data_IF_436678551362
#
_entry.id   IF_436678551362
#
_cell.length_a   1.000
_cell.length_b   1.000
_cell.length_c   1.000
_cell.angle_alpha   90.00
_cell.angle_beta   90.00
_cell.angle_gamma   90.00
#
_symmetry.space_group_name_H-M   'P 1'
#
loop_
_entity.id
_entity.type
_entity.pdbx_description
1 polymer ?
#
# COMPACT_ATOMS: atom_id res chain seq x y z
N UNK A 1 -27.14 -22.19 -52.61
CA UNK A 1 -27.97 -22.97 -51.03
C UNK A 1 -27.04 -23.62 -50.03
N UNK A 2 -27.96 -23.54 -48.65
CA UNK A 2 -26.97 -24.02 -47.80
C UNK A 2 -25.84 -24.13 -47.03
N UNK A 3 -24.92 -24.16 -46.33
CA UNK A 3 -25.52 -23.50 -44.97
C UNK A 3 -24.94 -23.53 -43.54
N UNK A 4 -24.85 -22.57 -42.61
CA UNK A 4 -24.71 -22.34 -41.46
C UNK A 4 -24.17 -23.55 -39.95
N UNK A 5 -23.49 -22.77 -39.82
CA UNK A 5 -23.41 -22.76 -38.33
C UNK A 5 -22.44 -23.77 -37.36
N UNK A 6 -21.98 -23.30 -36.20
CA UNK A 6 -21.79 -23.43 -34.77
C UNK A 6 -20.72 -24.17 -34.31
N UNK A 7 -19.79 -24.31 -33.61
CA UNK A 7 -19.94 -23.88 -32.28
C UNK A 7 -18.40 -24.65 -31.32
N UNK A 8 -17.51 -23.76 -30.64
CA UNK A 8 -16.94 -24.20 -29.46
C UNK A 8 -16.18 -25.55 -29.46
N UNK A 9 -14.89 -25.45 -29.24
CA UNK A 9 -14.33 -25.67 -27.77
C UNK A 9 -12.99 -25.93 -27.72
N UNK A 10 -12.45 -24.44 -27.17
CA UNK A 10 -10.53 -24.05 -26.03
C UNK A 10 -10.52 -24.18 -24.87
N UNK A 11 -11.89 -24.21 -24.59
CA UNK A 11 -11.46 -24.93 -22.72
C UNK A 11 -11.25 -26.11 -22.12
N UNK A 12 -11.03 -27.25 -22.89
CA UNK A 12 -10.97 -27.94 -22.49
C UNK A 12 -9.38 -28.48 -21.97
N UNK A 13 -8.87 -27.94 -22.40
CA UNK A 13 -6.97 -28.09 -21.86
C UNK A 13 -6.38 -27.30 -21.09
N UNK A 14 -7.17 -26.40 -20.48
CA UNK A 14 -6.88 -25.84 -19.59
C UNK A 14 -7.54 -26.25 -17.72
N UNK A 15 -8.38 -27.02 -18.49
CA UNK A 15 -9.01 -26.95 -17.08
C UNK A 15 -8.67 -28.70 -16.62
N UNK A 16 -7.82 -29.37 -17.33
CA UNK A 16 -7.37 -30.77 -17.03
C UNK A 16 -6.04 -30.76 -15.93
N UNK A 17 -5.70 -29.30 -16.42
CA UNK A 17 -4.09 -29.62 -15.53
C UNK A 17 -4.51 -28.94 -14.26
N UNK A 18 -5.48 -28.05 -13.82
CA UNK A 18 -6.09 -27.49 -12.66
C UNK A 18 -6.40 -28.44 -11.62
N UNK A 19 -6.60 -29.14 -12.22
CA UNK A 19 -7.68 -30.66 -11.32
C UNK A 19 -6.39 -31.99 -10.68
N UNK A 20 -5.27 -31.71 -10.60
CA UNK A 20 -4.37 -32.82 -9.78
C UNK A 20 -3.36 -32.13 -8.61
N UNK A 21 -3.29 -30.54 -8.79
CA UNK A 21 -2.21 -30.41 -7.49
C UNK A 21 -2.75 -29.75 -6.33
N UNK A 22 -4.08 -29.63 -5.67
CA UNK A 22 -4.62 -28.63 -4.74
C UNK A 22 -5.41 -30.09 -4.15
N UNK A 23 -5.31 -30.26 -3.17
CA UNK A 23 -6.04 -30.77 -1.98
C UNK A 23 -6.09 -29.73 -0.49
N UNK A 24 -7.11 -30.00 0.29
CA UNK A 24 -7.81 -28.89 0.23
C UNK A 24 -7.86 -27.75 1.07
N UNK A 25 -7.06 -26.52 1.10
CA UNK A 25 -7.29 -25.59 1.63
C UNK A 25 -7.64 -24.47 1.02
N UNK A 26 -7.43 -24.62 -0.67
CA UNK A 26 -8.24 -23.45 -0.98
C UNK A 26 -9.76 -23.00 -1.07
N UNK A 27 -10.10 -24.26 -1.10
CA UNK A 27 -11.94 -24.53 -1.29
C UNK A 27 -12.13 -23.22 0.05
N UNK A 28 -12.07 -23.50 1.40
CA UNK A 28 -12.17 -22.61 2.69
C UNK A 28 -11.86 -21.21 2.24
N UNK A 29 -10.71 -21.03 1.67
CA UNK A 29 -9.82 -19.38 0.76
C UNK A 29 -11.08 -18.91 0.01
N UNK A 30 -11.32 -19.32 -1.26
CA UNK A 30 -11.87 -19.23 -2.03
C UNK A 30 -13.16 -19.33 -1.75
N UNK A 31 -14.19 -20.17 -0.78
CA UNK A 31 -15.39 -19.65 -0.43
C UNK A 31 -15.74 -18.90 0.60
N UNK A 32 -14.41 -18.10 1.62
CA UNK A 32 -14.01 -16.75 2.19
C UNK A 32 -14.18 -15.58 1.77
N UNK A 33 -13.75 -15.41 -0.51
CA UNK A 33 -13.42 -13.89 -1.08
C UNK A 33 -14.92 -13.68 -0.85
N UNK A 34 -15.66 -12.81 -0.06
CA UNK A 34 -16.59 -11.76 0.23
C UNK A 34 -15.94 -11.12 -1.74
N UNK A 35 -17.22 -11.03 -2.18
CA UNK A 35 -16.95 -10.28 -3.83
C UNK A 35 -15.93 -8.95 -3.57
N UNK A 36 -14.80 -8.65 -3.29
CA UNK A 36 -13.57 -7.87 -2.76
C UNK A 36 -13.91 -6.92 -4.40
N UNK A 37 -14.32 -5.85 -4.21
CA UNK A 37 -13.91 -4.99 -5.08
C UNK A 37 -12.63 -4.69 -5.85
N UNK A 38 -12.87 -5.18 -7.17
CA UNK A 38 -11.48 -5.28 -8.09
C UNK A 38 -10.79 -3.84 -7.62
N UNK A 39 -9.23 -3.74 -7.37
CA UNK A 39 -8.10 -3.04 -7.47
C UNK A 39 -8.34 -2.12 -8.42
N UNK A 40 -8.47 -2.25 -9.19
CA UNK A 40 -8.78 -1.39 -10.58
C UNK A 40 -9.87 -0.21 -10.86
N UNK A 41 -11.11 -0.34 -9.60
CA UNK A 41 -11.86 0.26 -9.88
C UNK A 41 -11.53 1.63 -9.00
N UNK A 42 -10.43 1.85 -8.32
CA UNK A 42 -9.61 2.61 -7.78
C UNK A 42 -9.41 3.94 -8.38
N UNK A 43 -9.04 3.90 -9.84
CA UNK A 43 -9.45 4.83 -10.77
C UNK A 43 -10.25 6.34 -10.59
N UNK A 44 -9.61 7.36 -11.00
CA UNK A 44 -10.26 8.43 -10.74
C UNK A 44 -10.71 8.93 -9.14
N UNK A 45 -10.57 8.32 -7.73
CA UNK A 45 -11.12 8.30 -6.95
C UNK A 45 -10.10 9.70 -6.02
N UNK A 46 -9.40 10.04 -6.70
CA UNK A 46 -8.38 11.11 -5.64
C UNK A 46 -8.19 12.29 -7.09
N UNK A 47 -8.37 11.68 -8.29
CA UNK A 47 -8.25 13.11 -9.13
C UNK A 47 -9.65 13.76 -9.02
N UNK A 48 -10.79 13.53 -8.55
CA UNK A 48 -11.87 13.80 -7.92
C UNK A 48 -11.72 14.75 -6.77
N UNK A 49 -10.40 14.97 -6.30
CA UNK A 49 -10.49 15.46 -4.75
C UNK A 49 -9.30 16.70 -4.95
N UNK A 50 -9.69 17.78 -4.57
CA UNK A 50 -9.36 19.06 -4.38
C UNK A 50 -7.53 18.54 -3.84
N UNK A 51 -5.94 18.91 -3.97
CA UNK A 51 -5.18 18.80 -3.31
C UNK A 51 -4.76 18.83 -1.94
N UNK A 52 -5.78 19.34 -1.33
CA UNK A 52 -5.60 19.68 0.32
C UNK A 52 -5.95 18.35 0.55
N UNK A 53 -7.09 17.49 -0.01
CA UNK A 53 -8.11 16.61 0.25
C UNK A 53 -7.87 15.19 0.00
N UNK A 54 -6.41 15.23 -1.09
CA UNK A 54 -6.26 14.14 -1.13
C UNK A 54 -5.84 12.36 -0.52
N UNK A 55 -5.66 12.98 1.23
CA UNK A 55 -5.69 12.58 1.98
C UNK A 55 -6.83 11.45 2.42
N UNK A 56 -7.53 11.80 1.13
CA UNK A 56 -8.93 11.38 1.98
C UNK A 56 -9.65 10.16 0.61
N UNK A 57 -8.05 10.18 -0.12
CA UNK A 57 -8.64 9.29 -1.10
C UNK A 57 -8.56 7.72 -1.00
N UNK A 58 -9.87 7.18 -1.07
CA UNK A 58 -9.98 5.42 -1.65
C UNK A 58 -8.66 4.86 -1.66
N UNK A 59 -7.84 5.11 -2.63
CA UNK A 59 -6.44 5.23 -3.28
C UNK A 59 -4.83 4.44 -1.61
N UNK A 60 -5.78 5.54 -0.89
CA UNK A 60 -5.01 4.88 0.62
C UNK A 60 -5.25 3.78 0.91
N UNK A 61 -6.87 3.84 0.88
CA UNK A 61 -7.32 2.72 1.46
C UNK A 61 -7.06 1.29 0.72
N UNK A 62 -7.26 1.38 -0.03
CA UNK A 62 -6.37 0.32 -1.32
C UNK A 62 -4.67 -0.28 -1.13
N UNK A 63 -3.93 0.81 -0.81
CA UNK A 63 -2.26 0.38 0.03
C UNK A 63 -2.61 0.00 1.18
N UNK A 64 -3.60 0.63 2.10
CA UNK A 64 -3.39 -0.28 3.64
C UNK A 64 -4.14 -1.23 3.64
N UNK A 65 -5.16 -1.59 2.66
CA UNK A 65 -6.01 -2.78 2.74
C UNK A 65 -5.05 -3.98 2.11
N UNK A 66 -4.09 -3.57 0.99
CA UNK A 66 -2.93 -4.92 0.70
C UNK A 66 -1.57 -4.64 1.77
N UNK A 67 -1.52 -3.96 2.37
CA UNK A 67 -0.46 -3.69 3.91
C UNK A 67 -0.91 -4.22 5.04
N UNK A 68 -1.06 -5.58 4.90
CA UNK A 68 -1.69 -6.00 6.28
C UNK A 68 -0.55 -5.99 7.48
N UNK A 69 0.69 -5.98 7.53
CA UNK A 69 2.00 -6.02 8.54
C UNK A 69 1.79 -4.73 9.61
N UNK A 70 1.51 -3.61 8.52
CA UNK A 70 1.67 -2.58 9.11
C UNK A 70 0.34 -2.39 9.88
N UNK A 71 -0.93 -2.42 9.66
CA UNK A 71 -2.21 -2.36 10.59
C UNK A 71 -1.98 -3.73 11.25
N UNK A 72 -1.61 -4.69 11.39
CA UNK A 72 -1.24 -5.75 12.43
C UNK A 72 0.14 -5.59 13.77
N UNK A 73 0.67 -4.01 12.85
CA UNK A 73 1.58 -4.05 13.96
C UNK A 73 0.97 -2.65 14.99
N UNK A 74 -0.33 -1.65 13.80
CA UNK A 74 -0.63 -1.07 15.08
C UNK A 74 -1.93 -1.46 15.80
N UNK A 75 -2.23 -2.58 15.31
CA UNK A 75 -3.47 -3.30 16.32
C UNK A 75 -2.81 -3.76 17.43
N UNK A 76 -1.26 -4.47 17.39
CA UNK A 76 -0.55 -4.94 18.41
C UNK A 76 -0.25 -3.92 19.27
N UNK A 77 0.15 -2.79 19.02
CA UNK A 77 0.91 -1.83 19.73
C UNK A 77 -0.01 -1.91 21.08
N UNK A 78 0.77 -1.86 22.26
CA UNK A 78 0.75 -1.31 23.68
C UNK A 78 0.92 -0.29 24.17
N UNK A 79 0.40 1.01 24.10
CA UNK A 79 0.70 2.35 24.10
C UNK A 79 -0.28 2.85 25.00
N UNK A 80 0.21 2.48 26.87
CA UNK A 80 -0.20 3.85 27.86
C UNK A 80 0.76 5.19 27.08
N UNK A 81 0.00 5.96 26.48
CA UNK A 81 0.73 7.40 25.87
C UNK A 81 1.68 8.17 24.72
N UNK A 82 1.66 6.94 23.86
CA UNK A 82 2.05 6.96 22.42
C UNK A 82 1.32 8.14 21.66
N UNK A 83 2.28 8.60 20.52
CA UNK A 83 1.82 9.86 19.30
C UNK A 83 0.62 8.76 18.33
N UNK A 84 0.85 7.62 18.39
CA UNK A 84 -0.35 6.37 17.90
C UNK A 84 -1.56 5.82 18.47
N UNK A 85 -1.92 6.60 19.72
CA UNK A 85 -3.10 6.06 20.58
C UNK A 85 -4.38 6.19 20.25
N UNK A 86 -4.50 7.06 19.12
CA UNK A 86 -5.87 7.05 18.64
C UNK A 86 -6.07 6.11 17.30
N UNK A 87 -4.77 6.03 16.76
CA UNK A 87 -4.86 4.65 15.80
C UNK A 87 -4.92 3.52 16.46
N UNK A 88 -3.97 3.04 17.19
CA UNK A 88 -4.73 2.01 17.97
C UNK A 88 -5.98 1.97 18.56
N UNK A 89 -6.77 2.90 19.40
CA UNK A 89 -8.13 2.85 19.16
C UNK A 89 -9.14 2.62 18.46
N UNK A 90 -9.10 3.32 17.33
CA UNK A 90 -9.93 3.21 15.81
C UNK A 90 -9.29 1.97 15.26
N UNK A 91 -8.15 1.07 15.46
CA UNK A 91 -8.11 -0.07 14.80
C UNK A 91 -8.89 -1.06 15.72
N UNK A 92 -9.18 -1.21 17.04
CA UNK A 92 -10.01 -1.90 17.52
C UNK A 92 -11.44 -1.72 17.52
N UNK A 93 -11.93 -0.77 17.34
CA UNK A 93 -13.01 -0.09 16.65
C UNK A 93 -13.63 -0.83 15.47
N UNK A 94 -12.80 -0.87 14.92
CA UNK A 94 -12.88 -0.97 13.22
C UNK A 94 -12.55 -2.87 12.64
N UNK A 95 -11.27 -2.97 13.85
CA UNK A 95 -10.99 -4.62 12.80
C UNK A 95 -10.90 -5.47 14.37
N UNK A 96 -11.61 -6.73 14.09
CA UNK A 96 -11.28 -8.14 15.10
C UNK A 96 -9.94 -8.87 14.94
N UNK A 97 -9.27 -9.62 15.11
CA UNK A 97 -8.91 -10.52 15.05
C UNK A 97 -8.64 -11.51 16.12
N UNK A 98 -9.61 -12.89 15.87
CA UNK A 98 -9.83 -13.81 16.94
C UNK A 98 -8.13 -14.58 17.23
N UNK A 99 -7.01 -14.61 16.64
CA UNK A 99 -5.85 -15.25 16.98
C UNK A 99 -4.70 -14.08 16.67
N UNK A 100 -3.63 -13.80 16.99
CA UNK A 100 -2.26 -13.14 16.46
C UNK A 100 -2.02 -13.58 15.48
N UNK A 101 -2.08 -14.79 15.22
CA UNK A 101 -1.15 -15.52 13.73
C UNK A 101 -2.36 -15.29 12.55
N UNK A 102 -3.99 -14.89 12.60
CA UNK A 102 -4.55 -14.37 11.82
C UNK A 102 -4.90 -12.96 11.35
N UNK A 103 -4.61 -12.82 10.13
CA UNK A 103 -5.04 -11.59 9.87
C UNK A 103 -5.93 -10.67 10.17
N UNK A 104 -5.65 -9.49 10.35
CA UNK A 104 -6.72 -8.34 10.78
C UNK A 104 -8.17 -8.46 9.81
N UNK A 105 -9.80 -8.71 10.72
CA UNK A 105 -10.41 -8.61 9.55
C UNK A 105 -11.51 -7.64 9.99
N UNK A 106 -12.01 -7.08 9.28
CA UNK A 106 -13.19 -5.20 9.60
C UNK A 106 -14.06 -6.58 10.52
N UNK A 107 -15.07 -5.75 11.76
CA UNK A 107 -15.55 -6.48 12.74
C UNK A 107 -17.32 -7.15 12.11
N UNK A 108 -17.38 -8.50 12.13
CA UNK A 108 -18.45 -8.80 11.61
C UNK A 108 -19.15 -9.10 13.00
N UNK A 109 -19.04 -8.96 13.38
CA UNK A 109 -19.76 -8.78 15.38
C UNK A 109 -20.94 -7.71 14.92
N UNK A 110 -22.27 -8.63 15.07
CA UNK A 110 -23.99 -7.53 15.08
C UNK A 110 -23.72 -6.59 16.05
N UNK A 111 -23.04 -7.14 17.39
CA UNK A 111 -23.04 -6.09 18.57
C UNK A 111 -21.84 -5.43 18.39
N UNK A 112 -21.08 -4.83 17.48
CA UNK A 112 -20.45 -3.75 17.42
C UNK A 112 -20.54 -2.78 16.30
N UNK A 113 -20.43 -1.37 16.56
CA UNK A 113 -20.69 -0.41 16.19
C UNK A 113 -20.22 -0.17 14.34
N UNK A 114 -18.61 -1.07 14.55
CA UNK A 114 -18.42 -0.85 12.50
C UNK A 114 -19.38 -1.86 11.68
N UNK A 115 -19.80 -3.04 12.40
CA UNK A 115 -20.87 -3.98 11.44
C UNK A 115 -21.51 -3.50 10.64
N UNK A 116 -22.06 -2.59 11.20
CA UNK A 116 -23.62 -1.86 10.79
C UNK A 116 -23.08 -0.73 9.96
N UNK A 117 -21.68 -0.31 9.80
CA UNK A 117 -21.50 0.79 8.80
C UNK A 117 -21.30 0.67 7.59
N UNK A 118 -21.88 1.39 6.48
CA UNK A 118 -21.97 1.12 5.12
C UNK A 118 -20.90 2.41 4.63
N UNK A 119 -20.96 2.39 3.21
CA UNK A 119 -19.67 3.21 2.54
C UNK A 119 -19.58 4.77 2.79
N UNK A 120 -21.65 5.23 2.76
CA UNK A 120 -22.28 6.08 3.04
C UNK A 120 -21.80 6.96 4.61
N UNK A 121 -22.14 5.96 5.47
CA UNK A 121 -22.28 6.51 6.91
C UNK A 121 -20.43 6.48 7.33
N UNK A 122 -19.60 5.70 6.43
CA UNK A 122 -18.13 5.69 6.49
C UNK A 122 -18.22 7.47 6.12
N UNK A 123 -18.29 7.80 5.12
CA UNK A 123 -17.80 8.74 4.67
C UNK A 123 -18.71 9.75 5.66
N UNK A 124 -19.87 10.11 5.97
CA UNK A 124 -20.07 10.80 6.89
C UNK A 124 -19.46 11.26 8.39
N UNK A 125 -18.93 9.91 8.48
CA UNK A 125 -18.53 9.71 9.75
C UNK A 125 -16.93 10.95 10.15
N UNK A 126 -16.22 10.56 8.32
CA UNK A 126 -14.87 11.27 8.51
C UNK A 126 -14.81 12.67 8.05
N UNK A 127 -15.97 12.69 7.44
CA UNK A 127 -15.85 14.32 7.25
C UNK A 127 -16.85 15.11 8.42
N UNK A 128 -17.55 14.99 9.23
CA UNK A 128 -18.22 15.31 10.74
C UNK A 128 -16.36 15.22 11.52
N UNK A 129 -15.68 14.28 11.80
CA UNK A 129 -14.53 14.11 12.09
C UNK A 129 -13.58 15.21 12.00
N UNK A 130 -13.03 15.54 10.39
CA UNK A 130 -12.66 16.53 9.40
C UNK A 130 -12.91 17.88 9.80
N UNK A 131 -14.02 17.69 9.39
CA UNK A 131 -15.10 19.59 9.60
C UNK A 131 -15.15 20.05 11.35
N UNK A 132 -14.49 18.92 12.58
CA UNK A 132 -14.30 18.78 13.69
C UNK A 132 -16.08 19.40 14.56
N UNK A 133 -17.27 18.39 13.61
CA UNK A 133 -18.59 18.57 14.22
C UNK A 133 -18.74 18.75 15.83
N UNK A 134 -19.60 18.97 15.96
CA UNK A 134 -20.13 19.38 17.81
C UNK A 134 -20.99 18.30 17.46
N UNK A 135 -20.68 17.44 19.53
CA UNK A 135 -21.69 15.71 19.63
C UNK A 135 -23.18 15.86 19.16
N UNK A 136 -23.96 16.77 19.02
CA UNK A 136 -25.17 16.85 18.64
C UNK A 136 -25.44 16.88 17.33
N UNK A 137 -24.49 17.68 16.21
CA UNK A 137 -24.51 17.10 14.90
C UNK A 137 -23.99 15.95 14.35
N UNK A 138 -23.23 15.50 15.31
CA UNK A 138 -22.68 14.24 14.73
C UNK A 138 -24.05 13.41 15.16
N UNK A 139 -24.85 13.76 16.06
CA UNK A 139 -25.72 12.66 17.14
C UNK A 139 -26.79 12.91 15.56
N UNK A 140 -27.25 14.20 15.20
CA UNK A 140 -28.20 15.04 14.21
C UNK A 140 -28.56 14.12 12.55
N UNK A 141 -26.68 13.78 12.49
CA UNK A 141 -26.98 13.13 11.01
C UNK A 141 -26.63 11.85 10.97
N UNK A 142 -26.23 11.45 12.16
CA UNK A 142 -25.74 9.82 12.38
C UNK A 142 -27.12 8.96 12.85
N UNK A 143 -28.38 9.70 13.13
CA UNK A 143 -29.61 9.20 13.26
C UNK A 143 -30.89 9.48 12.09
N UNK A 144 -30.02 10.96 11.07
CA UNK A 144 -30.65 10.81 9.72
C UNK A 144 -30.34 9.54 8.82
N UNK A 145 -29.11 9.11 9.13
CA UNK A 145 -28.43 7.93 8.38
C UNK A 145 -29.31 6.61 9.37
N UNK A 146 -30.18 6.49 9.69
CA UNK A 146 -30.74 5.52 10.15
C UNK A 146 -30.13 5.03 11.36
N UNK A 147 -29.07 5.44 11.71
CA UNK A 147 -27.91 5.16 13.01
C UNK A 147 -28.87 5.86 14.42
N UNK A 148 -29.37 5.27 15.15
CA UNK A 148 -29.95 5.30 16.35
C UNK A 148 -29.56 4.28 17.75
N UNK A 149 -30.20 4.77 18.90
CA UNK A 149 -29.48 3.95 20.02
C UNK A 149 -30.51 3.02 19.62
N UNK A 150 -29.58 1.60 20.18
CA UNK A 150 -29.93 -0.06 19.60
C UNK A 150 -30.70 -0.17 18.15
N UNK A 151 -30.72 0.52 17.41
CA UNK A 151 -31.74 0.24 16.25
C UNK A 151 -30.80 0.61 14.98
N UNK A 152 -30.29 0.42 13.48
CA UNK A 152 -29.63 0.95 13.05
C UNK A 152 -30.77 0.65 11.46
N UNK A 153 -31.24 1.16 10.46
CA UNK A 153 -32.14 0.92 9.68
C UNK A 153 -33.31 0.58 9.96
N UNK A 154 -33.80 0.47 11.08
CA UNK A 154 -35.08 0.05 11.32
C UNK A 154 -34.85 -1.56 12.30
N UNK A 155 -33.71 -2.04 11.85
CA UNK A 155 -33.19 -2.72 12.61
C UNK A 155 -32.81 -3.57 14.53
N UNK A 156 -33.58 -4.06 15.10
CA UNK A 156 -32.79 -3.56 16.45
C UNK A 156 -31.33 -4.12 16.92
N UNK A 157 -30.14 -3.92 17.02
CA UNK A 157 -28.71 -4.08 17.20
C UNK A 157 -28.63 -4.32 18.24
N UNK A 158 -29.09 -3.89 19.25
CA UNK A 158 -28.49 -3.25 20.78
C UNK A 158 -27.39 -2.81 20.84
N UNK A 159 -26.92 -1.87 19.86
CA UNK A 159 -25.16 -1.12 20.28
C UNK A 159 -26.11 0.22 20.42
N UNK A 160 -25.19 0.84 21.37
CA UNK A 160 -25.56 2.29 21.76
C UNK A 160 -24.74 3.45 20.54
N UNK A 161 -25.84 4.43 20.13
CA UNK A 161 -25.50 5.81 19.75
C UNK A 161 -24.15 6.20 19.88
N UNK A 162 -23.54 6.15 21.23
CA UNK A 162 -22.35 6.25 22.13
C UNK A 162 -21.08 5.51 21.50
N UNK A 163 -21.54 4.34 20.84
CA UNK A 163 -20.33 3.71 19.93
C UNK A 163 -19.66 4.22 18.97
N UNK A 164 -20.82 5.02 18.14
CA UNK A 164 -20.86 5.68 16.77
C UNK A 164 -19.92 7.23 16.88
N UNK A 165 -20.55 7.21 17.86
CA UNK A 165 -19.77 9.07 18.23
C UNK A 165 -18.19 8.45 18.65
N UNK A 166 -18.16 7.72 19.68
CA UNK A 166 -16.81 7.61 20.01
C UNK A 166 -15.69 7.43 18.86
N UNK A 167 -16.11 6.43 17.72
CA UNK A 167 -15.52 6.37 16.45
C UNK A 167 -14.98 7.90 15.81
N UNK A 168 -16.45 8.36 15.87
CA UNK A 168 -16.26 10.20 15.12
C UNK A 168 -14.99 10.98 16.09
N UNK A 169 -15.29 10.91 17.14
CA UNK A 169 -14.40 11.02 18.25
C UNK A 169 -12.72 11.36 18.26
N UNK A 170 -12.71 9.49 17.96
CA UNK A 170 -11.09 9.29 18.22
C UNK A 170 -10.71 9.30 16.57
N UNK A 171 -11.54 9.81 15.74
CA UNK A 171 -11.02 10.13 14.01
C UNK A 171 -10.38 11.73 14.25
N UNK A 172 -11.93 12.53 14.93
CA UNK A 172 -11.01 14.08 15.27
C UNK A 172 -10.35 13.90 16.00
N UNK A 173 -9.56 13.30 17.02
CA UNK A 173 -8.44 13.63 17.37
C UNK A 173 -7.48 12.83 16.65
N UNK A 174 -7.51 11.78 15.86
CA UNK A 174 -6.12 11.53 15.30
C UNK A 174 -6.23 12.46 13.85
N UNK A 175 -7.54 12.98 13.05
CA UNK A 175 -6.77 13.76 12.22
C UNK A 175 -5.79 15.36 12.55
N UNK A 176 -6.12 15.38 13.50
CA UNK A 176 -5.15 16.70 13.91
C UNK A 176 -3.45 16.47 14.34
N UNK A 177 -3.42 15.39 15.02
CA UNK A 177 -2.11 15.12 15.28
C UNK A 177 -1.18 14.42 14.27
N UNK A 178 -0.08 14.42 14.62
CA UNK A 178 0.69 13.48 13.68
C UNK A 178 0.48 12.06 13.50
N UNK A 179 -0.38 11.13 14.51
CA UNK A 179 -0.66 9.81 13.75
C UNK A 179 -2.46 10.30 12.32
N UNK A 180 -2.27 11.44 11.92
CA UNK A 180 -3.06 11.67 10.91
C UNK A 180 -3.00 10.18 10.09
N UNK A 181 -1.67 10.57 9.20
CA UNK A 181 -1.53 9.00 8.20
C UNK A 181 -1.96 7.36 8.58
N UNK A 182 -2.05 7.35 9.48
CA UNK A 182 -2.56 6.00 10.19
C UNK A 182 -4.07 6.08 10.21
N UNK A 183 -4.31 7.22 11.04
CA UNK A 183 -6.18 7.21 11.28
C UNK A 183 -6.85 6.80 9.92
N UNK A 184 -6.23 7.80 8.81
CA UNK A 184 -6.78 7.82 7.46
C UNK A 184 -6.78 6.44 6.68
N UNK A 185 -5.59 6.16 6.63
CA UNK A 185 -5.22 4.74 6.55
C UNK A 185 -5.70 3.55 6.70
N UNK A 186 -6.32 3.64 8.31
CA UNK A 186 -7.05 2.49 9.13
C UNK A 186 -8.18 2.94 8.22
N UNK A 187 -8.72 3.68 8.50
CA UNK A 187 -10.34 3.80 8.27
C UNK A 187 -10.57 3.74 6.47
N UNK A 188 -9.75 3.80 5.96
CA UNK A 188 -9.95 4.00 4.43
C UNK A 188 -9.67 2.45 3.89
N UNK A 189 -8.92 1.96 4.80
CA UNK A 189 -8.76 0.64 4.39
C UNK A 189 -9.84 -0.29 4.54
N UNK A 190 -10.53 0.26 5.88
CA UNK A 190 -12.07 -0.61 6.47
C UNK A 190 -12.92 0.02 5.50
N UNK A 191 -13.22 1.25 4.52
CA UNK A 191 -13.78 1.75 3.49
C UNK A 191 -13.76 0.24 2.53
N UNK A 192 -12.24 -0.06 2.13
CA UNK A 192 -12.34 -1.24 1.31
C UNK A 192 -12.81 -2.61 1.59
N UNK A 193 -13.05 -3.02 2.71
CA UNK A 193 -13.37 -4.25 3.47
C UNK A 193 -15.14 -3.92 3.21
N UNK A 194 -15.44 -2.78 3.33
CA UNK A 194 -16.70 -2.79 3.59
C UNK A 194 -17.67 -2.51 1.62
N UNK A 195 -16.86 -1.84 0.34
CA UNK A 195 -17.43 -1.88 -0.30
C UNK A 195 -17.57 -2.94 -1.22
N UNK A 196 -18.24 -2.95 -1.40
CA UNK A 196 -18.95 -3.91 -2.78
C UNK A 196 -18.94 -3.70 -4.24
N UNK A 197 -18.98 -2.38 -4.67
CA UNK A 197 -19.05 -1.75 -5.86
C UNK A 197 -18.22 -0.65 -6.12
N UNK A 198 -17.99 -0.18 -7.18
CA UNK A 198 -17.65 1.44 -7.14
C UNK A 198 -18.01 2.41 -6.85
N UNK A 199 -20.09 1.93 -7.00
CA UNK A 199 -20.86 3.17 -6.33
C UNK A 199 -20.76 3.05 -4.78
N UNK A 200 -19.91 2.14 -4.16
CA UNK A 200 -20.32 2.23 -2.66
C UNK A 200 -18.76 3.91 -2.27
N UNK A 201 -17.76 3.53 -3.47
CA UNK A 201 -16.79 4.32 -3.03
C UNK A 201 -17.46 5.73 -3.26
N UNK A 202 -17.93 6.12 -4.59
CA UNK A 202 -18.74 7.49 -5.04
C UNK A 202 -19.98 7.56 -3.82
N UNK A 203 -20.71 6.74 -3.04
CA UNK A 203 -21.43 7.51 -1.96
C UNK A 203 -20.64 7.40 -0.67
N UNK A 204 -19.19 7.18 -0.21
CA UNK A 204 -18.67 7.69 0.46
C UNK A 204 -17.98 9.12 0.08
N UNK A 205 -17.59 9.17 -1.36
CA UNK A 205 -17.13 10.53 -1.35
C UNK A 205 -17.96 11.60 -1.44
N UNK A 206 -19.25 11.24 -1.40
CA UNK A 206 -20.74 12.47 -1.83
C UNK A 206 -20.68 12.47 -0.26
N UNK A 207 -20.93 11.72 0.87
CA UNK A 207 -21.51 11.88 2.06
C UNK A 207 -20.20 12.42 2.48
N UNK A 208 -18.71 11.99 2.45
CA UNK A 208 -17.61 13.21 2.85
C UNK A 208 -17.81 14.67 2.43
N UNK A 209 -18.22 14.99 1.03
CA UNK A 209 -18.47 15.97 0.79
C UNK A 209 -19.51 17.08 1.15
N UNK A 210 -20.31 16.38 1.89
CA UNK A 210 -21.70 16.97 2.53
C UNK A 210 -21.20 17.92 3.61
N UNK A 211 -20.05 17.37 4.34
CA UNK A 211 -19.47 18.14 5.36
C UNK A 211 -17.95 19.05 5.22
N UNK A 212 -17.50 18.62 4.42
CA UNK A 212 -16.14 19.31 4.20
C UNK A 212 -16.18 19.26 3.16
N UNK A 213 -15.63 20.37 1.95
CA UNK A 213 -15.89 20.46 0.54
C UNK A 213 -14.44 19.36 0.13
N UNK A 214 -14.00 18.15 -0.28
CA UNK A 214 -13.36 17.63 -0.88
C UNK A 214 -13.35 17.66 -2.12
N UNK A 215 -13.94 17.35 -3.21
CA UNK A 215 -14.31 17.33 -4.67
C UNK A 215 -14.41 18.80 -4.81
N UNK A 216 -13.39 18.30 -6.44
CA UNK A 216 -12.43 19.62 -7.44
C UNK A 216 -14.53 20.50 -7.71
N UNK A 217 -14.22 21.63 -7.86
CA UNK A 217 -15.55 22.68 -8.72
C UNK A 217 -16.00 21.79 -10.20
N UNK A 218 -14.93 21.43 -10.86
CA UNK A 218 -15.61 20.47 -12.02
C UNK A 218 -15.72 19.25 -11.69
N UNK A 219 -15.64 18.44 -10.56
CA UNK A 219 -16.78 17.04 -10.43
C UNK A 219 -17.78 17.46 -9.17
N UNK A 220 -18.34 18.77 -8.96
CA UNK A 220 -19.31 18.62 -8.04
C UNK A 220 -20.62 18.44 -8.82
N UNK A 221 -20.72 18.41 -10.31
CA UNK A 221 -22.01 17.65 -10.91
C UNK A 221 -22.33 15.97 -10.65
N UNK A 222 -21.19 15.60 -9.65
CA UNK A 222 -21.22 14.18 -9.11
C UNK A 222 -22.60 14.09 -7.74
N UNK A 223 -22.77 15.24 -7.37
CA UNK A 223 -23.87 15.24 -6.05
C UNK A 223 -25.07 15.44 -6.90
N UNK A 224 -24.97 15.53 -8.15
CA UNK A 224 -26.97 15.59 -8.86
C UNK A 224 -27.15 14.62 -10.49
N UNK A 225 -26.04 14.41 -11.41
CA UNK A 225 -25.86 14.05 -12.42
C UNK A 225 -25.84 12.48 -12.32
N UNK A 226 -26.97 11.75 -11.99
CA UNK A 226 -27.00 10.44 -12.23
C UNK A 226 -26.33 10.25 -13.58
N UNK A 227 -26.09 11.09 -14.75
CA UNK A 227 -25.71 10.00 -15.72
C UNK A 227 -23.58 9.96 -15.44
N UNK A 228 -23.30 10.93 -15.04
CA UNK A 228 -22.04 11.41 -15.12
C UNK A 228 -21.29 10.48 -13.81
N UNK A 229 -22.42 10.49 -12.86
CA UNK A 229 -22.16 9.38 -11.92
C UNK A 229 -22.03 8.02 -12.11
N UNK A 230 -22.43 7.27 -13.14
CA UNK A 230 -22.98 6.17 -13.78
C UNK A 230 -21.51 5.85 -14.94
N UNK A 231 -21.34 7.27 -15.40
CA UNK A 231 -19.89 7.64 -16.14
C UNK A 231 -18.45 6.79 -15.28
N UNK A 232 -19.07 7.63 -14.22
CA UNK A 232 -17.56 7.53 -13.27
C UNK A 232 -17.59 6.52 -13.07
N UNK A 233 -18.94 6.04 -12.03
CA UNK A 233 -18.94 4.37 -11.87
C UNK A 233 -18.34 3.55 -12.86
N UNK A 234 -18.62 3.38 -13.69
CA UNK A 234 -17.86 2.72 -14.71
C UNK A 234 -16.42 2.11 -14.75
N UNK A 235 -15.50 3.71 -14.70
CA UNK A 235 -14.19 3.75 -14.76
C UNK A 235 -13.17 2.62 -13.90
N UNK A 236 -12.32 2.02 -14.87
CA UNK A 236 -11.38 1.42 -13.92
C UNK A 236 -9.91 0.76 -14.78
N UNK A 237 -9.26 0.81 -14.11
CA UNK A 237 -7.56 0.49 -15.17
C UNK A 237 -7.83 -0.89 -15.64
N UNK A 238 -7.58 -0.49 -16.74
CA UNK A 238 -7.15 -1.75 -18.12
C UNK A 238 -6.29 -2.73 -17.89
N UNK A 239 -5.83 -4.12 -17.69
CA UNK A 239 -4.89 -4.78 -17.80
C UNK A 239 -3.56 -4.22 -18.01
N UNK A 240 -3.27 -3.36 -19.28
CA UNK A 240 -2.58 -2.94 -20.35
C UNK A 240 -1.91 -1.62 -19.23
N UNK A 241 -2.85 -1.13 -18.95
CA UNK A 241 -2.29 -0.13 -17.97
C UNK A 241 -1.60 -0.36 -16.87
N UNK A 242 -2.08 -1.45 -16.09
CA UNK A 242 -1.34 -2.09 -15.00
C UNK A 242 -0.41 -2.71 -15.65
N UNK A 243 0.33 -2.47 -16.23
CA UNK A 243 1.61 -3.23 -17.10
C UNK A 243 2.79 -2.32 -16.19
N UNK A 244 3.76 -3.15 -16.37
CA UNK A 244 4.95 -2.85 -15.69
C UNK A 244 5.65 -1.45 -16.05
N UNK A 245 5.59 -1.33 -17.51
CA UNK A 245 6.06 0.08 -18.14
C UNK A 245 4.97 1.12 -17.60
N UNK A 246 3.87 0.82 -17.57
CA UNK A 246 2.92 1.99 -17.14
C UNK A 246 2.96 2.23 -15.11
N UNK A 247 3.33 1.46 -14.95
CA UNK A 247 3.79 1.20 -13.41
C UNK A 247 5.29 1.80 -12.97
N UNK A 248 6.21 1.79 -13.92
CA UNK A 248 7.60 2.05 -14.06
C UNK A 248 7.15 3.85 -13.96
N UNK A 249 6.74 4.46 -15.18
CA UNK A 249 6.90 5.46 -15.27
C UNK A 249 6.03 6.35 -14.26
N UNK A 250 4.73 5.50 -13.79
CA UNK A 250 4.13 6.53 -12.69
C UNK A 250 4.92 6.69 -11.61
N UNK A 251 5.40 5.40 -11.16
CA UNK A 251 6.76 5.59 -9.77
C UNK A 251 7.81 6.81 -10.19
N UNK A 252 8.41 6.74 -11.60
CA UNK A 252 9.36 7.90 -12.13
C UNK A 252 8.89 8.80 -11.40
N UNK A 253 7.39 9.66 -12.08
CA UNK A 253 6.65 10.74 -11.76
C UNK A 253 6.78 10.89 -9.95
N UNK A 254 6.15 9.82 -9.56
CA UNK A 254 6.47 10.43 -8.32
C UNK A 254 7.31 10.39 -7.35
N UNK A 255 8.60 10.00 -7.98
CA UNK A 255 9.75 9.70 -7.15
C UNK A 255 10.64 11.00 -7.48
N UNK A 256 10.21 11.60 -8.92
CA UNK A 256 10.99 13.07 -9.31
C UNK A 256 10.67 14.19 -8.54
N UNK A 257 12.02 14.51 -7.30
CA UNK A 257 11.31 15.53 -6.21
C UNK A 257 11.25 17.18 -6.47
N UNK A 258 11.19 16.86 -7.66
CA UNK A 258 10.66 18.49 -8.16
C UNK A 258 9.53 18.45 -8.42
N UNK A 259 8.87 17.11 -7.64
CA UNK A 259 7.34 17.70 -8.40
C UNK A 259 6.58 18.25 -6.84
N UNK A 260 7.44 17.51 -5.61
CA UNK A 260 7.02 18.19 -4.32
C UNK A 260 7.49 19.52 -4.14
N UNK A 261 6.52 20.69 -3.81
CA UNK A 261 6.82 22.01 -3.70
C UNK A 261 7.20 21.62 -2.17
N UNK A 262 8.86 21.86 -1.96
CA UNK A 262 9.36 21.96 -0.88
C UNK A 262 8.75 22.67 0.36
N UNK A 263 7.97 22.35 1.08
CA UNK A 263 7.66 23.64 2.36
C UNK A 263 8.19 24.23 2.57
N UNK A 264 9.33 24.56 2.67
CA UNK A 264 10.56 25.57 2.79
C UNK A 264 9.81 27.07 3.55
N UNK A 265 9.10 26.60 4.83
CA UNK A 265 9.20 27.53 5.71
C UNK A 265 9.50 29.00 5.11
N UNK A 266 8.61 29.67 5.27
CA UNK A 266 9.02 31.40 5.32
C UNK A 266 10.42 31.64 6.02
N UNK A 267 10.95 32.35 5.52
CA UNK A 267 12.32 33.62 6.15
C UNK A 267 12.47 34.50 5.26
N UNK A 268 11.62 35.37 5.00
CA UNK A 268 11.63 37.32 4.80
C UNK A 268 12.97 37.24 4.10
N UNK A 269 12.43 37.67 2.21
CA UNK A 269 12.80 39.27 2.19
C UNK A 269 12.08 39.20 0.53
N UNK A 270 11.57 40.52 0.62
CA UNK A 270 10.88 41.19 -0.05
C UNK A 270 11.65 41.35 -1.98
N UNK A 271 10.70 41.12 -2.39
CA UNK A 271 11.24 41.25 -4.09
C UNK A 271 10.29 41.21 -4.89
N UNK A 272 9.20 42.19 -5.46
CA UNK A 272 8.28 42.00 -6.74
C UNK A 272 8.68 41.72 -7.79
N UNK A 273 8.05 40.73 -8.60
CA UNK A 273 8.24 40.83 -9.99
C UNK A 273 6.81 40.23 -10.13
N UNK A 274 5.73 40.11 -10.75
CA UNK A 274 4.40 39.78 -11.26
C UNK A 274 4.59 38.43 -12.23
N UNK A 275 3.58 37.57 -12.58
CA UNK A 275 3.11 37.38 -13.46
C UNK A 275 4.04 35.35 -14.39
N UNK A 276 3.36 34.59 -13.50
CA UNK A 276 3.09 33.40 -14.21
C UNK A 276 2.57 32.70 -13.27
N UNK A 277 1.76 32.34 -13.59
CA UNK A 277 0.47 31.37 -12.05
C UNK A 277 -0.24 30.67 -12.78
N UNK A 278 0.17 29.66 -13.98
CA UNK A 278 -0.94 29.08 -14.77
C UNK A 278 -0.54 27.26 -14.88
N UNK A 279 0.89 26.97 -14.49
CA UNK A 279 1.21 25.66 -14.51
C UNK A 279 1.11 24.98 -13.45
N UNK A 280 1.00 25.33 -11.99
CA UNK A 280 0.78 24.29 -11.21
C UNK A 280 -0.23 23.24 -10.58
N UNK A 281 -1.38 23.89 -11.60
CA UNK A 281 -2.75 23.08 -11.42
C UNK A 281 -2.67 21.64 -12.12
N UNK A 282 -1.77 21.64 -13.28
CA UNK A 282 -1.24 20.27 -14.33
C UNK A 282 -0.13 19.35 -13.42
N UNK A 283 0.59 19.46 -12.73
CA UNK A 283 1.24 18.39 -11.83
C UNK A 283 0.63 18.19 -10.70
N UNK A 284 -0.25 18.47 -9.83
CA UNK A 284 -1.08 17.86 -8.98
C UNK A 284 -1.94 16.41 -9.41
N UNK A 285 -2.93 16.74 -10.99
CA UNK A 285 -3.45 16.02 -11.44
C UNK A 285 -2.45 14.55 -11.83
N UNK A 286 -1.54 14.97 -12.59
CA UNK A 286 -0.16 13.58 -12.69
C UNK A 286 0.01 12.72 -11.29
N UNK A 287 0.25 13.52 -10.64
CA UNK A 287 0.78 12.78 -9.20
C UNK A 287 -0.37 11.87 -8.62
N UNK A 288 -2.03 12.74 -8.52
CA UNK A 288 -2.79 11.71 -8.28
C UNK A 288 -3.05 10.53 -9.17
N UNK A 289 -2.96 10.51 -10.40
CA UNK A 289 -3.46 9.54 -11.23
C UNK A 289 -2.37 8.25 -11.28
N UNK A 290 -1.23 9.02 -10.72
CA UNK A 290 0.09 7.92 -11.39
C UNK A 290 0.20 7.63 -9.68
N UNK A 291 -0.31 7.57 -8.20
CA UNK A 291 -0.79 7.15 -7.11
C UNK A 291 -1.52 6.11 -7.27
N UNK A 292 -2.58 6.21 -7.26
CA UNK A 292 -3.75 5.73 -8.19
C UNK A 292 -3.31 4.61 -8.96
N UNK A 293 -2.47 4.67 -9.77
CA UNK A 293 -2.46 3.46 -10.81
C UNK A 293 -1.29 2.69 -9.99
N UNK A 294 -0.39 2.96 -9.01
CA UNK A 294 0.49 2.51 -8.32
C UNK A 294 -0.14 1.75 -7.07
N UNK A 295 -1.45 2.17 -6.81
CA UNK A 295 -2.34 1.03 -5.48
C UNK A 295 -2.90 0.13 -6.15
N UNK A 296 -3.41 0.76 -7.34
CA UNK A 296 -4.25 -0.72 -8.13
C UNK A 296 -3.12 -1.79 -8.43
N UNK A 297 -1.74 -1.48 -9.12
CA UNK A 297 -0.44 -2.34 -9.67
C UNK A 297 -0.15 -3.03 -8.12
N UNK A 298 -0.01 -2.21 -7.00
CA UNK A 298 0.23 -3.03 -5.84
C UNK A 298 -1.07 -4.02 -5.36
N UNK A 299 -2.04 -3.56 -5.51
CA UNK A 299 -3.49 -4.27 -5.16
C UNK A 299 -3.50 -5.80 -5.76
N UNK A 300 -2.91 -5.70 -7.17
CA UNK A 300 -3.08 -6.69 -7.95
C UNK A 300 -2.14 -7.53 -8.23
N UNK A 301 -0.64 -6.57 -8.17
CA UNK A 301 0.37 -7.83 -7.80
C UNK A 301 0.48 -8.34 -6.48
N UNK A 302 -0.36 -8.47 -5.98
CA UNK A 302 -0.51 -9.96 -5.33
C UNK A 302 -0.06 -11.12 -5.34
N UNK A 303 0.03 -11.12 -6.98
CA UNK A 303 0.39 -12.12 -7.60
C UNK A 303 2.46 -12.53 -7.72
N UNK A 304 2.96 -11.31 -7.19
CA UNK A 304 4.29 -11.43 -7.43
C UNK A 304 5.00 -12.48 -6.16
N UNK A 305 4.46 -12.11 -5.05
CA UNK A 305 5.10 -12.96 -4.21
C UNK A 305 3.99 -12.64 -2.31
N UNK A 306 4.01 -13.50 -1.79
CA UNK A 306 2.71 -13.11 -0.59
C UNK A 306 3.65 -12.23 0.23
N UNK A 307 2.92 -11.43 0.66
CA UNK A 307 4.24 -10.62 2.16
C UNK A 307 4.73 -11.67 2.46
N UNK A 308 6.25 -11.73 3.12
CA UNK A 308 6.69 -12.64 4.21
C UNK A 308 6.29 -11.94 5.04
N UNK A 309 5.71 -12.88 6.30
CA UNK A 309 5.56 -12.20 8.01
C UNK A 309 6.81 -12.08 8.58
N UNK A 310 7.07 -11.27 9.19
CA UNK A 310 7.84 -11.24 10.37
C UNK A 310 7.95 -12.47 11.54
N UNK A 311 8.53 -12.94 11.53
CA UNK A 311 8.63 -14.05 12.74
C UNK A 311 9.66 -14.11 13.94
N UNK A 312 9.46 -14.87 14.93
CA UNK A 312 11.13 -14.64 15.53
C UNK A 312 11.09 -16.12 15.42
N UNK A 313 12.41 -15.70 15.84
CA UNK A 313 13.74 -17.28 15.05
C UNK A 313 14.53 -16.96 16.97
N UNK A 314 14.77 -18.64 17.13
CA UNK A 314 16.37 -18.62 17.53
C UNK A 314 17.18 -18.47 17.01
N UNK A 315 18.80 -18.59 17.61
CA UNK A 315 19.86 -18.74 17.08
C UNK A 315 21.01 -19.54 17.92
N UNK A 316 21.34 -20.85 17.49
CA UNK A 316 21.82 -21.81 18.42
C UNK A 316 20.98 -21.57 19.84
N UNK A 317 21.94 -20.92 20.83
CA UNK A 317 21.24 -21.21 22.21
C UNK A 317 20.62 -20.13 22.53
N UNK A 318 20.50 -19.04 21.77
CA UNK A 318 19.75 -17.64 21.93
C UNK A 318 18.41 -17.67 22.51
N UNK A 319 18.06 -16.66 23.13
CA UNK A 319 16.79 -15.91 22.56
C UNK A 319 16.25 -16.12 21.58
N UNK A 320 14.66 -15.83 21.40
CA UNK A 320 13.59 -15.69 20.15
C UNK A 320 13.70 -14.50 20.00
N UNK A 321 14.39 -13.87 18.77
CA UNK A 321 13.97 -12.09 18.68
C UNK A 321 13.29 -12.46 17.24
N UNK A 322 12.69 -10.94 17.05
CA UNK A 322 11.88 -11.04 15.75
C UNK A 322 12.84 -10.46 14.27
N UNK A 323 13.13 -10.88 13.38
CA UNK A 323 13.53 -11.18 12.01
C UNK A 323 13.53 -9.88 11.07
N UNK A 324 13.18 -8.34 11.54
CA UNK A 324 12.93 -7.93 10.99
C UNK A 324 13.92 -7.34 10.15
N UNK A 325 15.91 -7.44 10.24
CA UNK A 325 16.30 -6.60 8.92
C UNK A 325 16.68 -8.41 8.42
N UNK A 326 16.45 -9.12 8.61
CA UNK A 326 16.96 -10.18 7.96
C UNK A 326 15.79 -10.71 6.97
N UNK A 327 14.13 -10.60 7.02
CA UNK A 327 13.24 -9.83 6.45
C UNK A 327 13.17 -8.55 5.18
N UNK A 328 13.94 -8.03 5.47
CA UNK A 328 13.83 -7.12 4.63
C UNK A 328 15.50 -7.28 3.58
N UNK A 329 16.30 -8.05 4.07
CA UNK A 329 17.25 -8.96 3.19
C UNK A 329 16.74 -9.66 2.43
N UNK A 330 15.39 -10.48 3.11
CA UNK A 330 14.80 -11.27 2.17
C UNK A 330 14.45 -11.16 0.94
N UNK A 331 13.53 -9.92 0.95
CA UNK A 331 12.81 -9.17 0.74
C UNK A 331 13.66 -8.33 -1.09
N UNK A 332 14.68 -7.94 -0.39
CA UNK A 332 15.80 -7.09 -1.60
C UNK A 332 16.19 -8.18 -2.29
N UNK A 333 16.94 -9.53 -1.58
CA UNK A 333 17.36 -10.28 -2.81
C UNK A 333 15.98 -11.49 -3.57
N UNK A 334 15.06 -11.36 -2.82
CA UNK A 334 14.01 -11.81 -4.04
C UNK A 334 13.54 -11.03 -5.09
N UNK A 335 13.43 -9.25 -4.75
CA UNK A 335 13.06 -8.10 -5.66
C UNK A 335 14.38 -8.39 -6.90
N UNK A 336 15.71 -8.63 -6.38
CA UNK A 336 16.67 -8.46 -7.34
C UNK A 336 16.66 -10.18 -8.51
N UNK A 337 16.35 -11.16 -8.07
CA UNK A 337 16.06 -12.34 -8.21
C UNK A 337 14.42 -12.35 -8.90
N UNK A 338 13.77 -11.27 -9.13
CA UNK A 338 12.51 -11.82 -9.87
C UNK A 338 12.81 -10.79 -11.10
N UNK A 339 12.19 -11.90 -12.34
CA UNK A 339 12.08 -11.59 -14.09
C UNK A 339 10.92 -11.55 -13.74
N UNK A 340 10.36 -10.53 -14.13
CA UNK A 340 9.28 -9.98 -14.74
C UNK A 340 8.60 -10.81 -15.70
N UNK A 341 9.02 -10.97 -17.14
CA UNK A 341 8.37 -11.64 -18.20
C UNK A 341 7.65 -13.14 -17.54
N UNK A 342 8.94 -13.76 -16.65
CA UNK A 342 8.15 -15.25 -16.46
C UNK A 342 7.64 -15.17 -15.08
N UNK A 343 7.77 -13.75 -14.27
CA UNK A 343 6.75 -13.69 -13.44
C UNK A 343 7.03 -14.36 -12.23
N UNK A 344 8.44 -14.98 -12.11
CA UNK A 344 8.65 -15.98 -11.19
C UNK A 344 10.48 -15.47 -10.73
N UNK A 345 11.00 -16.17 -9.45
CA UNK A 345 12.38 -15.83 -8.87
C UNK A 345 13.17 -16.59 -10.03
N UNK A 346 14.14 -16.14 -11.14
CA UNK A 346 14.86 -16.22 -11.59
C UNK A 346 16.47 -16.86 -10.68
N UNK A 347 16.95 -17.96 -10.72
CA UNK A 347 18.24 -18.20 -10.14
C UNK A 347 19.36 -17.88 -11.23
N UNK A 348 18.92 -17.63 -12.67
CA UNK A 348 20.28 -17.21 -13.52
C UNK A 348 20.50 -16.09 -13.04
N UNK A 349 19.51 -14.99 -12.68
CA UNK A 349 20.23 -13.82 -11.71
C UNK A 349 21.12 -13.62 -10.42
N UNK A 350 21.62 -14.69 -10.22
CA UNK A 350 22.17 -14.52 -9.06
C UNK A 350 23.51 -14.70 -9.65
N UNK A 351 24.18 -13.70 -8.67
CA UNK A 351 26.03 -13.53 -9.21
C UNK A 351 26.42 -14.69 -9.13
N UNK A 352 27.24 -15.12 -10.11
CA UNK A 352 28.54 -16.28 -9.98
C UNK A 352 29.13 -16.02 -8.30
N UNK A 353 29.25 -14.94 -7.90
CA UNK A 353 30.24 -14.77 -6.86
C UNK A 353 29.06 -14.90 -4.83
N UNK A 354 28.13 -15.51 -5.49
CA UNK A 354 26.77 -15.22 -4.52
C UNK A 354 27.30 -16.62 -3.63
N UNK A 355 27.19 -16.36 -2.36
CA UNK A 355 27.32 -17.61 -1.36
C UNK A 355 26.59 -18.83 -1.75
N UNK A 356 27.59 -20.25 -1.57
CA UNK A 356 26.39 -21.13 -1.90
C UNK A 356 25.70 -21.65 -1.01
N UNK A 357 25.60 -20.85 0.31
CA UNK A 357 24.39 -21.09 1.43
C UNK A 357 23.16 -20.35 0.38
N UNK A 358 23.58 -19.42 0.11
CA UNK A 358 22.37 -18.47 -0.24
C UNK A 358 21.65 -18.96 -1.99
N UNK A 359 22.76 -19.66 -2.70
CA UNK A 359 22.08 -20.42 -3.80
C UNK A 359 21.69 -21.39 -3.80
N UNK A 360 22.18 -22.67 -2.29
CA UNK A 360 20.98 -23.45 -1.60
C UNK A 360 19.57 -23.15 -1.26
N UNK A 361 19.53 -22.27 -0.68
CA UNK A 361 18.48 -21.60 0.01
C UNK A 361 17.58 -21.43 -1.22
N UNK A 362 17.78 -21.04 -1.90
CA UNK A 362 16.94 -20.36 -3.37
C UNK A 362 16.50 -21.47 -4.17
N UNK A 363 17.45 -23.01 -4.08
CA UNK A 363 17.04 -23.81 -4.60
C UNK A 363 16.35 -24.31 -4.47
N UNK A 364 16.46 -24.56 -2.67
CA UNK A 364 15.44 -25.79 -2.08
C UNK A 364 14.31 -25.27 -1.19
N UNK A 365 14.45 -23.87 -0.99
CA UNK A 365 13.49 -23.65 -0.19
C UNK A 365 12.94 -21.93 -0.47
N UNK A 366 13.44 -21.63 -1.40
CA UNK A 366 13.02 -20.09 -1.55
C UNK A 366 11.44 -19.76 -2.16
N UNK A 367 10.65 -21.10 -2.43
CA UNK A 367 9.09 -21.07 -2.74
C UNK A 367 8.07 -21.59 -1.85
N UNK A 368 8.90 -21.66 -0.70
CA UNK A 368 7.77 -22.07 0.34
C UNK A 368 7.70 -21.20 1.30
N UNK A 369 6.17 -21.06 1.89
CA UNK A 369 5.70 -20.21 2.64
C UNK A 369 5.75 -20.33 4.05
N UNK A 370 6.49 -21.52 4.20
CA UNK A 370 6.74 -22.42 5.56
C UNK A 370 7.04 -21.37 6.76
N UNK A 371 7.56 -22.15 7.90
CA UNK A 371 7.97 -21.23 9.16
C UNK A 371 9.40 -21.53 9.21
N UNK A 372 9.55 -22.78 8.48
CA UNK A 372 11.15 -24.00 8.03
C UNK A 372 11.93 -22.47 6.94
N UNK A 373 11.25 -21.99 6.37
CA UNK A 373 12.12 -21.19 5.36
C UNK A 373 11.98 -19.87 5.92
N UNK A 374 11.43 -19.68 6.84
CA UNK A 374 11.67 -18.08 7.74
C UNK A 374 12.99 -18.49 9.19
N UNK A 375 12.98 -19.41 8.83
CA UNK A 375 14.02 -20.00 9.89
C UNK A 375 15.55 -20.56 9.48
N UNK A 376 15.53 -20.68 8.22
CA UNK A 376 16.74 -21.37 7.51
C UNK A 376 17.41 -19.67 7.15
N UNK A 377 16.15 -18.78 6.43
CA UNK A 377 16.47 -17.22 6.09
C UNK A 377 17.27 -16.85 7.31
N UNK A 378 16.97 -17.07 8.38
CA UNK A 378 17.20 -15.93 9.40
C UNK A 378 18.71 -17.02 9.98
N UNK A 379 19.07 -18.29 10.01
CA UNK A 379 19.81 -18.51 9.96
C UNK A 379 21.27 -18.31 9.06
N UNK A 380 20.94 -18.14 7.53
CA UNK A 380 21.66 -17.97 6.84
C UNK A 380 22.47 -16.38 7.19
N UNK A 381 21.68 -15.28 8.20
CA UNK A 381 21.85 -14.03 8.02
C UNK A 381 22.63 -13.66 9.44
N UNK A 382 23.26 -14.97 10.05
CA UNK A 382 23.78 -14.97 11.25
C UNK A 382 25.21 -15.07 11.29
N UNK A 383 26.26 -14.37 12.16
CA UNK A 383 27.93 -14.86 11.97
C UNK A 383 27.90 -13.86 10.36
N UNK A 384 27.56 -12.89 9.72
CA UNK A 384 28.34 -12.75 8.50
C UNK A 384 29.07 -11.65 8.64
N UNK A 385 30.36 -11.51 7.89
CA UNK A 385 31.45 -10.84 8.38
C UNK A 385 31.33 -9.27 8.21
N UNK A 386 31.23 -8.21 9.07
CA UNK A 386 31.21 -6.91 8.97
C UNK A 386 30.01 -6.40 9.37
N UNK A 387 29.09 -7.28 9.92
CA UNK A 387 27.85 -6.75 9.99
C UNK A 387 27.53 -6.43 11.36
N UNK A 388 26.99 -5.36 12.07
CA UNK A 388 26.46 -5.53 13.47
C UNK A 388 25.34 -6.71 14.38
N UNK A 389 25.64 -6.87 15.12
CA UNK A 389 24.43 -7.48 16.03
C UNK A 389 24.03 -7.10 17.15
N UNK A 390 22.94 -7.23 17.48
CA UNK A 390 22.17 -6.98 18.66
C UNK A 390 22.19 -7.69 19.48
N UNK A 391 22.19 -8.99 19.51
CA UNK A 391 22.36 -10.16 20.54
C UNK A 391 23.57 -10.96 20.05
N UNK A 392 23.71 -11.81 21.05
CA UNK A 392 25.05 -13.04 20.94
C UNK A 392 24.12 -14.04 21.61
N UNK A 393 24.81 -15.03 21.30
CA UNK A 393 24.12 -16.25 21.70
C UNK A 393 24.86 -16.87 23.32
N UNK A 394 24.60 -17.64 24.12
CA UNK A 394 25.35 -17.91 25.20
C UNK A 394 27.05 -19.03 24.76
N UNK A 395 27.10 -19.09 23.64
CA UNK A 395 28.31 -19.78 23.02
C UNK A 395 29.17 -18.92 22.62
N UNK A 396 28.71 -17.36 22.53
CA UNK A 396 29.27 -16.04 21.83
C UNK A 396 28.88 -15.84 20.23
N UNK A 397 27.99 -16.52 20.02
CA UNK A 397 27.76 -16.68 18.35
C UNK A 397 26.81 -15.48 18.45
N UNK A 398 27.39 -14.32 17.62
CA UNK A 398 26.88 -12.81 17.14
C UNK A 398 25.01 -13.57 16.14
N UNK A 399 23.93 -12.64 16.51
CA UNK A 399 22.76 -12.86 15.90
C UNK A 399 22.20 -11.98 16.19
N UNK A 400 20.66 -11.23 15.53
CA UNK A 400 20.01 -9.95 15.43
C UNK A 400 20.55 -9.38 14.87
N UNK A 401 20.36 -8.92 13.29
CA UNK A 401 21.29 -8.31 12.91
C UNK A 401 20.68 -6.39 13.04
N UNK A 402 21.53 -5.47 13.45
CA UNK A 402 20.99 -4.43 13.85
C UNK A 402 20.47 -3.44 13.07
N UNK A 403 19.43 -2.86 13.05
CA UNK A 403 18.52 -2.36 11.76
C UNK A 403 19.40 -0.96 11.24
N UNK A 404 20.23 -0.99 10.76
CA UNK A 404 20.60 0.31 9.94
C UNK A 404 21.01 0.05 8.70
N UNK A 405 21.42 0.76 8.06
CA UNK A 405 21.61 0.57 6.01
C UNK A 405 22.86 0.56 6.43
N UNK A 406 23.72 0.28 7.10
CA UNK A 406 25.02 -0.29 6.53
C UNK A 406 25.57 -1.79 7.07
N UNK A 407 24.04 -2.01 7.92
CA UNK A 407 24.44 -3.36 8.40
C UNK A 407 23.58 -4.44 6.74
N UNK A 408 22.59 -3.90 6.60
CA UNK A 408 21.78 -4.11 5.44
C UNK A 408 22.72 -4.36 4.31
N UNK A 409 23.38 -3.48 3.86
CA UNK A 409 24.60 -3.30 2.68
C UNK A 409 25.40 -4.26 3.13
N UNK A 410 26.36 -4.60 4.07
CA UNK A 410 27.00 -5.57 4.45
C UNK A 410 26.78 -6.98 4.06
N UNK A 411 25.58 -7.15 5.07
CA UNK A 411 24.85 -8.37 5.03
C UNK A 411 24.38 -8.82 2.99
N UNK A 412 23.95 -7.89 2.55
CA UNK A 412 24.15 -8.16 0.84
C UNK A 412 25.06 -8.49 0.49
N UNK A 413 25.75 -7.86 0.77
CA UNK A 413 28.17 -7.87 0.29
C UNK A 413 27.83 -9.08 0.52
N UNK A 414 27.91 -9.98 1.60
CA UNK A 414 27.92 -11.18 2.31
C UNK A 414 27.44 -12.57 1.65
N UNK A 415 26.32 -12.06 1.08
CA UNK A 415 25.73 -12.85 0.48
C UNK A 415 25.60 -13.17 -1.54
N UNK A 416 25.55 -12.10 -1.61
CA UNK A 416 25.64 -11.48 -2.80
C UNK A 416 27.40 -11.44 -3.66
N UNK A 417 27.98 -11.37 -3.05
CA UNK A 417 29.40 -11.32 -3.26
C UNK A 417 30.47 -11.95 -3.13
N UNK A 418 30.14 -12.47 -1.81
CA UNK A 418 30.82 -13.50 -0.78
C UNK A 418 31.52 -12.87 0.38
N UNK A 419 32.49 -13.56 1.37
CA UNK A 419 33.22 -13.14 2.91
C UNK A 419 33.75 -12.01 2.52
N UNK A 420 34.13 -11.67 1.72
CA UNK A 420 35.15 -10.09 1.39
C UNK A 420 34.25 -9.02 0.97
N UNK A 421 33.12 -8.96 0.87
CA UNK A 421 32.42 -7.58 0.41
C UNK A 421 32.42 -6.86 1.48
N UNK A 422 33.05 -5.95 1.65
CA UNK A 422 33.51 -4.38 2.33
C UNK A 422 32.16 -3.49 1.88
N UNK A 423 30.80 -3.84 1.55
CA UNK A 423 29.65 -2.76 1.13
C UNK A 423 29.21 -2.02 2.27
N UNK A 424 29.51 -0.59 2.22
CA UNK A 424 28.72 -0.26 3.43
C UNK A 424 27.57 0.66 3.02
N UNK A 425 27.59 0.95 2.24
CA UNK A 425 26.48 1.38 1.36
C UNK A 425 25.42 0.62 0.71
N UNK A 426 24.12 0.95 0.16
CA UNK A 426 23.10 0.34 -0.71
C UNK A 426 23.77 0.89 -2.08
N UNK A 427 24.67 2.12 -2.32
CA UNK A 427 25.28 2.08 -4.03
C UNK A 427 26.19 1.31 -4.34
N UNK A 428 26.58 0.49 -3.16
CA UNK A 428 27.66 -0.86 -3.11
C UNK A 428 26.47 -1.63 -4.30
N UNK A 429 25.70 -2.11 -3.58
CA UNK A 429 24.42 -2.79 -4.26
C UNK A 429 24.22 -2.66 -5.45
N UNK A 430 24.24 -1.31 -5.95
CA UNK A 430 23.32 -1.07 -6.71
C UNK A 430 24.48 -0.92 -7.73
N UNK A 431 25.76 -0.24 -7.88
CA UNK A 431 27.15 -0.63 -8.87
C UNK A 431 27.22 -1.74 -9.39
N UNK A 432 27.45 -3.19 -8.14
CA UNK A 432 27.87 -4.40 -8.75
C UNK A 432 26.16 -4.85 -9.35
N UNK A 433 24.99 -4.78 -9.14
CA UNK A 433 24.08 -4.84 -9.82
C UNK A 433 24.05 -4.84 -11.21
N UNK A 434 23.97 -3.27 -11.36
CA UNK A 434 24.42 -2.94 -12.89
C UNK A 434 25.76 -3.48 -13.29
N UNK A 435 26.82 -3.34 -12.95
CA UNK A 435 27.88 -4.09 -13.77
C UNK A 435 27.77 -5.57 -14.06
N UNK A 436 27.09 -6.13 -13.15
CA UNK A 436 26.41 -7.77 -13.74
C UNK A 436 25.47 -7.95 -14.59
N UNK A 437 24.63 -6.98 -14.84
CA UNK A 437 23.47 -6.82 -16.16
C UNK A 437 23.28 -5.93 -16.72
N UNK A 438 24.94 -5.15 -17.39
CA UNK A 438 24.66 -4.28 -18.26
C UNK A 438 23.86 -3.85 -19.50
N UNK A 439 23.00 -4.48 -19.77
CA UNK A 439 22.35 -5.04 -20.89
C UNK A 439 20.62 -4.39 -20.33
N UNK A 440 20.85 -4.64 -18.92
CA UNK A 440 19.59 -4.16 -18.60
C UNK A 440 19.82 -2.35 -17.74
N UNK A 441 19.00 -1.87 -18.69
CA UNK A 441 18.74 -0.58 -18.37
C UNK A 441 18.37 -0.11 -17.25
N UNK A 442 18.49 -0.41 -15.97
CA UNK A 442 18.30 -0.57 -14.89
C UNK A 442 18.94 0.84 -13.79
N UNK A 443 19.26 1.38 -14.73
CA UNK A 443 20.24 2.97 -14.33
C UNK A 443 19.06 3.38 -13.28
N UNK A 444 19.28 4.05 -11.64
CA UNK A 444 19.23 5.08 -10.72
C UNK A 444 19.62 5.85 -11.75
N UNK A 445 19.66 6.40 -12.37
CA UNK A 445 20.33 7.46 -13.56
C UNK A 445 18.80 8.86 -12.59
N UNK A 446 19.20 9.99 -11.40
CA UNK A 446 19.02 10.80 -11.35
C UNK A 446 18.62 11.86 -12.47
N UNK A 447 17.17 11.47 -13.05
CA UNK A 447 17.21 12.50 -14.54
C UNK A 447 17.69 14.18 -14.72
N UNK A 448 18.95 14.27 -14.75
CA UNK A 448 19.49 15.70 -15.11
C UNK A 448 18.28 16.09 -16.00
N UNK A 449 18.06 17.27 -15.35
CA UNK A 449 17.11 18.10 -16.34
C UNK A 449 17.88 18.44 -17.47
N UNK A 450 17.26 17.73 -18.59
CA UNK A 450 17.96 18.30 -20.40
C UNK A 450 17.39 19.61 -20.53
N UNK A 451 18.38 20.23 -20.73
CA UNK A 451 18.21 21.91 -21.41
C UNK A 451 17.12 21.71 -21.91
N UNK A 452 15.98 22.93 -21.51
CA UNK A 452 14.85 22.83 -22.51
C UNK A 452 15.36 23.59 -24.01
N UNK A 453 14.23 23.06 -24.90
CA UNK A 453 14.52 23.93 -26.29
C UNK A 453 14.65 24.84 -26.17
N UNK A 454 16.00 25.33 -26.77
CA UNK A 454 16.12 27.01 -27.32
C UNK A 454 15.76 27.29 -28.73
N UNK A 455 14.88 28.15 -27.83
CA UNK A 455 13.91 29.07 -28.80
C UNK A 455 14.82 29.31 -29.85
N UNK A 456 14.71 29.11 -30.95
CA UNK A 456 15.06 29.86 -31.69
C UNK A 456 14.81 31.16 -32.31
N UNK A 457 15.33 32.21 -31.43
CA UNK A 457 14.71 33.79 -31.75
C UNK A 457 16.20 34.73 -31.96
N UNK A 458 16.60 34.60 -33.60
CA UNK A 458 17.37 35.90 -33.78
C UNK A 458 16.38 36.50 -34.75
N UNK A 459 15.87 37.71 -34.06
CA UNK A 459 15.62 39.01 -35.05
C UNK A 459 16.12 39.57 -35.91
N UNK A 460 15.08 39.97 -36.74
CA UNK A 460 15.67 41.28 -38.05
C UNK A 460 15.50 41.98 -37.31
N UNK A 461 16.41 43.39 -37.94
CA UNK A 461 16.68 44.45 -37.55
C UNK A 461 18.37 44.90 -37.17
N UNK A 462 18.68 45.54 -37.98
CA UNK A 462 18.75 47.09 -38.99
C UNK A 462 19.41 48.16 -38.52
N UNK A 463 20.42 47.86 -39.56
CA UNK A 463 21.04 49.19 -39.93
C UNK A 463 22.12 48.89 -41.39
#
# INVERSE_FOLDING_TARGET
MKGTAAVLSFPAIVAHRLSRCCRPTLLHVLQQRSLALPASYVRGTMMVLQPEAVGFSPALGLLGYHSHALIANLYSFSCAGGELVEAFKLSRLLFHRRDASLPLRAVRSPSMAAYHLDPAAIGHMLGLAAARASEEEVKSVLEGCGIRSNRVKGIRTGVSLARYTEIVRVLSEGLVRPSRPFILLLFLRFLWERAESRRCLLDFLLALNAHVLVLRPEFLLLQHDRAFQDEWTMLSFSIDELGASQVARAAELLLDEKTFPSSSSSSSSSSSSSSSSSSSSSSSLFSSSSLELLAASVATSQTFKPMMRSSRHRYKDGAEVPDCVELVLREVVDFLLFDADSNSLSLSLLPPSSSPRLLSFFREEATATDTRCSSSWFELCQELAGCTYLSSSPCGASYELKPSRRTVAAALGNLLSGQDAEWTSMKDLESFWNELHPSSDFSWTPVDPSPGPQDASSSSNGA
#
